data_IF_510389146340
#
_entry.id   IF_510389146340
#
_cell.length_a   1.000
_cell.length_b   1.000
_cell.length_c   1.000
_cell.angle_alpha   90.00
_cell.angle_beta   90.00
_cell.angle_gamma   90.00
#
_symmetry.space_group_name_H-M   'P 1'
#
loop_
_entity.id
_entity.type
_entity.pdbx_description
1 polymer ?
#
# COMPACT_ATOMS: atom_id res chain seq x y z
N UNK A 1 3.78 1.35 31.17
CA UNK A 1 4.30 2.86 31.40
C UNK A 1 4.68 3.12 29.95
N UNK A 2 4.43 4.16 29.41
CA UNK A 2 4.38 4.74 27.96
C UNK A 2 5.86 4.98 27.67
N UNK A 3 5.76 4.51 26.19
CA UNK A 3 7.31 4.65 25.60
C UNK A 3 7.21 5.74 24.96
N UNK A 4 8.37 6.73 25.22
CA UNK A 4 7.95 8.42 24.73
C UNK A 4 8.76 7.78 23.29
N UNK A 5 8.25 7.66 22.07
CA UNK A 5 8.90 7.53 20.90
C UNK A 5 9.11 9.17 20.06
N UNK A 6 8.78 9.93 20.75
CA UNK A 6 9.29 11.17 20.26
C UNK A 6 10.01 11.46 19.42
N UNK A 7 11.58 11.00 19.79
CA UNK A 7 12.44 11.66 19.34
C UNK A 7 13.36 10.71 18.17
N UNK A 8 12.38 10.01 17.68
CA UNK A 8 13.12 9.60 16.09
C UNK A 8 12.83 9.96 14.51
N UNK A 9 11.85 11.38 14.63
CA UNK A 9 11.68 11.73 13.10
C UNK A 9 13.09 12.36 13.36
N UNK A 10 13.63 12.28 12.12
CA UNK A 10 14.49 13.03 11.02
C UNK A 10 14.81 12.10 9.57
N UNK A 11 14.00 11.54 9.33
CA UNK A 11 14.41 10.96 7.53
C UNK A 11 12.68 10.38 7.38
N UNK A 12 11.77 10.94 7.69
CA UNK A 12 10.49 10.07 6.94
C UNK A 12 10.28 10.67 5.56
N UNK A 13 9.81 9.30 4.99
CA UNK A 13 9.43 9.70 3.44
C UNK A 13 8.82 11.11 3.21
N UNK A 14 9.30 12.03 2.83
CA UNK A 14 8.29 13.39 2.05
C UNK A 14 7.45 13.02 1.46
N UNK A 15 6.29 12.32 1.84
CA UNK A 15 4.87 12.92 1.03
C UNK A 15 4.25 13.73 2.09
N UNK A 16 4.78 15.43 1.51
CA UNK A 16 4.05 16.82 2.49
C UNK A 16 2.21 16.11 3.61
N UNK A 17 2.02 15.76 3.19
CA UNK A 17 0.48 15.30 3.54
C UNK A 17 0.63 14.29 4.80
N UNK A 18 1.31 13.64 5.09
CA UNK A 18 1.45 12.56 5.99
C UNK A 18 2.89 12.27 7.11
N UNK A 19 3.15 13.55 8.09
CA UNK A 19 3.97 13.71 9.11
C UNK A 19 3.32 12.66 9.77
N UNK A 20 3.34 11.47 10.00
CA UNK A 20 2.76 10.51 10.91
C UNK A 20 3.84 10.77 11.58
N UNK A 21 3.99 11.68 12.82
CA UNK A 21 4.13 11.76 13.86
C UNK A 21 3.30 10.51 14.80
N UNK A 22 4.12 9.19 15.49
CA UNK A 22 3.29 8.41 15.79
C UNK A 22 3.21 8.98 17.32
N UNK A 23 2.08 9.54 17.41
CA UNK A 23 1.87 9.57 18.49
C UNK A 23 0.23 9.04 18.61
N UNK A 24 -0.16 7.70 19.23
CA UNK A 24 -0.85 6.74 19.01
C UNK A 24 -0.33 5.74 19.91
N UNK A 25 -1.06 5.99 21.08
CA UNK A 25 -1.31 4.72 22.52
C UNK A 25 -2.87 4.74 21.62
N UNK A 26 -2.76 2.91 20.98
CA UNK A 26 -4.46 2.87 20.67
C UNK A 26 -4.98 2.35 22.30
N UNK A 27 -5.66 3.28 22.37
CA UNK A 27 -7.17 3.15 23.61
C UNK A 27 -8.39 2.68 23.24
N UNK A 28 -8.38 1.71 23.18
CA UNK A 28 -9.98 1.26 23.03
C UNK A 28 -10.89 2.02 24.27
N UNK A 29 -11.74 2.97 23.39
CA UNK A 29 -12.99 3.39 24.68
C UNK A 29 -14.17 2.65 25.04
N UNK A 30 -14.09 2.72 25.96
CA UNK A 30 -15.35 2.42 26.39
C UNK A 30 -16.52 2.88 26.36
N UNK A 31 -17.43 2.12 26.18
CA UNK A 31 -18.81 2.78 25.98
C UNK A 31 -19.64 3.40 26.87
N UNK A 32 -19.91 4.93 26.88
CA UNK A 32 -21.12 5.71 27.14
C UNK A 32 -21.52 6.61 26.45
N UNK A 33 -23.07 6.73 26.56
CA UNK A 33 -24.05 7.56 25.99
C UNK A 33 -24.29 8.37 26.33
N UNK A 34 -24.46 9.85 25.73
CA UNK A 34 -25.17 10.99 25.64
C UNK A 34 -24.62 12.38 25.21
N UNK A 35 -25.02 13.17 24.53
CA UNK A 35 -26.51 13.83 24.33
C UNK A 35 -26.47 14.50 22.44
N UNK A 36 -27.46 15.03 22.58
CA UNK A 36 -28.28 15.37 21.41
C UNK A 36 -27.96 17.20 20.93
N UNK A 37 -27.55 16.89 19.43
CA UNK A 37 -27.60 18.48 18.80
C UNK A 37 -26.10 18.54 17.84
N UNK A 38 -26.38 18.55 16.72
CA UNK A 38 -25.47 18.57 15.88
C UNK A 38 -24.50 17.43 15.78
N UNK A 39 -24.54 16.47 16.77
CA UNK A 39 -22.94 15.42 16.28
C UNK A 39 -23.16 14.36 15.75
N UNK A 40 -25.29 14.17 15.48
CA UNK A 40 -25.30 12.94 14.34
C UNK A 40 -24.95 12.94 12.91
N UNK A 41 -25.15 13.76 12.13
CA UNK A 41 -24.05 14.16 10.75
C UNK A 41 -22.95 13.18 10.81
N UNK A 42 -21.51 14.76 11.98
CA UNK A 42 -20.06 13.94 11.93
C UNK A 42 -20.53 12.18 12.34
N UNK A 43 -20.88 12.01 13.40
CA UNK A 43 -21.02 10.76 14.48
C UNK A 43 -21.50 9.62 12.93
N UNK A 44 -22.29 9.98 12.16
CA UNK A 44 -22.53 9.18 10.86
C UNK A 44 -21.45 9.31 9.93
N UNK A 45 -21.02 9.79 9.55
CA UNK A 45 -19.19 10.00 8.78
C UNK A 45 -18.38 9.59 9.58
N UNK A 46 -18.04 9.52 10.40
CA UNK A 46 -17.10 8.62 11.17
C UNK A 46 -17.54 7.40 11.44
N UNK A 47 -18.72 7.09 12.00
CA UNK A 47 -18.96 5.46 11.24
C UNK A 47 -18.51 4.65 10.29
N UNK A 48 -19.12 6.08 9.28
CA UNK A 48 -19.01 4.87 7.83
C UNK A 48 -17.21 4.86 7.44
N UNK A 49 -16.70 6.19 7.87
CA UNK A 49 -15.08 5.84 7.56
C UNK A 49 -14.52 4.48 8.03
N UNK A 50 -15.24 4.41 9.64
CA UNK A 50 -14.61 3.39 10.47
C UNK A 50 -15.01 1.75 9.69
N UNK A 51 -16.26 1.85 9.14
CA UNK A 51 -16.38 0.48 8.23
C UNK A 51 -15.57 0.52 7.24
N UNK A 52 -15.63 1.63 6.40
CA UNK A 52 -14.48 1.54 5.37
C UNK A 52 -13.38 0.93 5.31
N UNK A 53 -12.25 1.69 6.93
CA UNK A 53 -11.38 1.25 6.83
C UNK A 53 -11.11 -0.06 7.60
N UNK A 54 -12.21 -0.78 8.27
CA UNK A 54 -12.39 -1.83 8.63
C UNK A 54 -12.88 -3.13 6.86
N UNK A 55 -13.06 -2.44 5.81
CA UNK A 55 -13.10 -3.26 4.49
C UNK A 55 -11.80 -3.23 4.25
N UNK A 56 -11.04 -2.09 3.87
CA UNK A 56 -9.39 -2.25 3.69
C UNK A 56 -9.00 -2.90 4.73
N UNK A 57 -8.33 -2.73 5.97
CA UNK A 57 -7.95 -4.07 6.86
C UNK A 57 -8.12 -4.99 6.49
N UNK A 58 -9.82 -5.88 6.33
CA UNK A 58 -9.74 -7.02 6.10
C UNK A 58 -9.38 -7.37 4.45
N UNK A 59 -9.20 -6.47 3.26
CA UNK A 59 -8.52 -6.67 2.10
C UNK A 59 -6.52 -6.93 2.65
N UNK A 60 -5.94 -6.05 2.95
CA UNK A 60 -4.82 -5.97 3.69
C UNK A 60 -4.39 -7.52 4.20
N UNK A 61 -4.76 -7.69 4.77
CA UNK A 61 -5.03 -8.73 5.80
C UNK A 61 -5.49 -10.19 5.32
N UNK A 62 -5.64 -10.21 4.08
CA UNK A 62 -5.79 -10.97 2.76
C UNK A 62 -4.65 -11.47 1.79
N UNK A 63 -3.19 -10.17 2.04
CA UNK A 63 -1.63 -10.40 1.47
C UNK A 63 -1.06 -11.73 2.08
N UNK A 64 -1.55 -12.07 3.05
CA UNK A 64 -0.19 -13.53 3.49
C UNK A 64 -0.51 -14.61 2.94
N UNK A 65 -2.10 -14.39 2.76
CA UNK A 65 -3.18 -15.54 1.95
C UNK A 65 -2.54 -15.50 0.26
N UNK A 66 -2.80 -14.54 -0.04
CA UNK A 66 -2.16 -14.27 -1.89
C UNK A 66 -0.77 -14.15 -1.84
N UNK A 67 0.48 -14.22 -0.85
CA UNK A 67 1.43 -14.66 -1.68
C UNK A 67 1.68 -16.71 -0.69
N UNK A 68 0.79 -17.01 -1.23
CA UNK A 68 1.02 -18.81 -1.22
C UNK A 68 1.78 -18.96 -2.54
N UNK A 69 1.29 -18.21 -3.83
CA UNK A 69 1.18 -18.79 -4.90
C UNK A 69 1.40 -17.46 -5.86
N UNK A 70 2.38 -17.45 -6.69
CA UNK A 70 2.86 -16.70 -7.32
C UNK A 70 1.88 -16.15 -8.16
N UNK A 71 1.20 -16.86 -8.65
CA UNK A 71 -0.05 -16.10 -9.30
C UNK A 71 -1.30 -15.17 -8.67
N UNK A 72 -1.13 -15.13 -7.42
CA UNK A 72 -2.61 -14.43 -6.52
C UNK A 72 -1.46 -13.57 -5.78
N UNK A 73 -0.22 -13.36 -6.15
CA UNK A 73 0.34 -12.07 -5.18
C UNK A 73 -0.15 -10.79 -5.16
N UNK A 74 -0.03 -9.99 -3.85
CA UNK A 74 -0.98 -8.83 -3.89
C UNK A 74 -0.59 -8.02 -5.05
N UNK A 75 -1.51 -7.11 -4.75
CA UNK A 75 -1.48 -6.18 -5.99
C UNK A 75 -0.45 -4.71 -6.50
N UNK A 76 0.40 -4.95 -5.33
CA UNK A 76 1.91 -4.22 -5.53
C UNK A 76 2.92 -5.05 -6.01
N UNK A 77 2.93 -6.40 -6.03
CA UNK A 77 4.04 -7.42 -5.89
C UNK A 77 3.74 -7.88 -7.96
N UNK A 78 4.85 -7.69 -8.66
CA UNK A 78 4.65 -8.50 -9.70
C UNK A 78 4.70 -9.99 -9.76
N UNK A 79 3.96 -10.90 -10.66
CA UNK A 79 4.69 -11.83 -10.50
C UNK A 79 5.51 -11.93 -10.98
N UNK A 80 6.35 -10.96 -11.71
CA UNK A 80 7.81 -11.25 -12.47
C UNK A 80 7.88 -12.70 -13.83
N UNK A 81 6.56 -12.37 -14.25
CA UNK A 81 6.63 -13.39 -15.89
C UNK A 81 7.72 -13.40 -16.70
N UNK A 82 8.06 -12.02 -16.88
CA UNK A 82 9.42 -12.05 -17.65
C UNK A 82 10.74 -12.64 -17.08
N UNK A 83 10.14 -13.23 -16.07
CA UNK A 83 11.68 -14.39 -15.28
C UNK A 83 11.39 -15.84 -15.22
N UNK A 84 12.73 -16.56 -15.50
CA UNK A 84 12.10 -17.93 -15.11
C UNK A 84 11.98 -18.47 -14.16
N UNK A 85 11.97 -17.75 -12.77
CA UNK A 85 12.32 -17.92 -11.62
C UNK A 85 12.05 -16.56 -11.06
N UNK A 86 11.43 -16.99 -9.55
CA UNK A 86 11.23 -15.47 -8.85
C UNK A 86 12.62 -14.80 -8.33
N UNK A 87 12.43 -13.52 -8.35
CA UNK A 87 13.33 -13.23 -7.16
C UNK A 87 13.73 -13.54 -6.10
N UNK A 88 14.96 -14.29 -5.42
CA UNK A 88 15.06 -14.67 -3.98
C UNK A 88 14.04 -14.13 -3.28
N UNK A 89 14.48 -12.95 -2.78
CA UNK A 89 13.75 -12.61 -2.07
C UNK A 89 12.36 -12.64 -1.66
N UNK A 90 11.48 -12.55 -2.95
CA UNK A 90 10.17 -12.87 -3.10
C UNK A 90 10.07 -14.29 -2.97
N UNK A 91 11.11 -15.12 -3.40
CA UNK A 91 11.21 -16.56 -3.01
C UNK A 91 10.70 -17.20 -1.56
N UNK A 92 11.57 -16.06 -0.80
CA UNK A 92 11.77 -16.36 0.55
C UNK A 92 10.65 -16.04 1.07
N UNK A 93 9.96 -14.89 0.75
CA UNK A 93 8.71 -14.41 1.33
C UNK A 93 7.23 -15.22 1.12
N UNK A 94 7.25 -15.83 -0.04
CA UNK A 94 6.52 -16.86 -0.23
C UNK A 94 6.44 -17.95 0.36
N UNK A 95 7.87 -18.07 0.66
CA UNK A 95 8.00 -19.92 1.64
C UNK A 95 7.39 -19.51 2.97
N UNK A 96 7.82 -18.25 3.42
CA UNK A 96 7.47 -17.68 4.95
C UNK A 96 5.97 -17.35 4.92
N UNK A 97 5.46 -17.35 4.10
CA UNK A 97 4.20 -16.95 3.54
C UNK A 97 2.97 -18.43 4.04
N UNK A 98 3.74 -19.17 3.29
CA UNK A 98 3.24 -20.64 3.42
C UNK A 98 3.39 -21.13 4.96
N UNK A 99 4.67 -21.12 5.74
CA UNK A 99 4.46 -21.44 6.70
C UNK A 99 3.63 -20.27 7.87
N UNK A 100 3.26 -19.09 7.44
CA UNK A 100 2.47 -18.44 8.05
C UNK A 100 0.72 -18.81 8.08
N UNK A 101 1.06 -19.18 6.89
CA UNK A 101 -0.95 -19.91 6.30
C UNK A 101 -1.13 -21.21 7.18
N UNK A 102 0.21 -22.19 7.18
CA UNK A 102 -0.04 -23.45 8.11
C UNK A 102 0.72 -23.43 9.54
N UNK A 103 0.62 -22.37 9.97
CA UNK A 103 1.17 -22.49 11.69
C UNK A 103 0.25 -23.04 12.25
N UNK A 104 1.12 -24.23 13.23
CA UNK A 104 0.29 -24.24 14.31
C UNK A 104 0.87 -23.54 15.81
N UNK A 105 0.32 -23.97 16.65
CA UNK A 105 0.78 -22.89 18.07
C UNK A 105 2.10 -23.34 18.55
N UNK A 106 2.49 -24.45 17.83
CA UNK A 106 3.95 -25.65 18.45
C UNK A 106 5.10 -24.83 17.30
N UNK A 107 4.17 -24.42 16.27
CA UNK A 107 5.52 -23.79 15.25
C UNK A 107 5.85 -22.46 14.94
N UNK A 108 4.48 -21.07 15.53
CA UNK A 108 4.58 -20.20 15.84
C UNK A 108 5.92 -19.38 16.28
N UNK A 109 6.79 -19.84 17.36
CA UNK A 109 7.95 -19.14 17.22
C UNK A 109 8.79 -19.87 15.97
N UNK A 110 8.88 -20.67 15.48
CA UNK A 110 9.41 -20.82 14.61
C UNK A 110 9.41 -20.02 13.43
N UNK A 111 8.10 -19.58 12.80
CA UNK A 111 7.45 -18.61 11.99
C UNK A 111 8.35 -17.46 12.12
N UNK A 112 8.41 -16.74 13.74
CA UNK A 112 8.67 -15.88 13.80
C UNK A 112 10.48 -15.53 13.54
N UNK A 113 10.97 -16.26 14.71
CA UNK A 113 12.26 -16.77 13.89
C UNK A 113 13.00 -16.77 12.34
N UNK A 114 12.03 -16.96 11.56
CA UNK A 114 12.16 -17.12 9.85
C UNK A 114 12.18 -15.96 10.07
N UNK A 115 10.66 -14.77 9.81
CA UNK A 115 10.65 -13.54 9.43
C UNK A 115 12.29 -12.57 10.04
N UNK A 116 12.32 -12.84 11.45
CA UNK A 116 13.33 -11.99 12.04
C UNK A 116 15.06 -12.41 11.22
N UNK A 117 15.09 -13.73 11.11
CA UNK A 117 16.05 -14.15 10.27
C UNK A 117 16.29 -13.18 8.88
N UNK A 118 15.19 -13.35 8.42
CA UNK A 118 15.05 -12.78 6.92
C UNK A 118 14.73 -11.05 6.62
N UNK A 119 14.71 -10.66 7.93
CA UNK A 119 14.85 -9.00 8.03
C UNK A 119 16.34 -8.84 8.72
N UNK A 120 17.09 -9.18 9.13
CA UNK A 120 18.66 -9.57 9.55
C UNK A 120 18.97 -9.23 8.30
N UNK A 121 19.05 -10.55 7.47
CA UNK A 121 19.60 -10.88 6.02
C UNK A 121 19.43 -9.40 5.02
N UNK A 122 18.01 -9.06 4.91
CA UNK A 122 17.29 -7.84 4.10
C UNK A 122 18.61 -6.46 4.97
N UNK A 123 18.71 -6.27 5.98
CA UNK A 123 19.32 -5.18 6.54
C UNK A 123 20.77 -5.22 6.38
N UNK A 124 21.65 -6.44 6.71
CA UNK A 124 22.90 -6.70 6.32
C UNK A 124 23.43 -6.55 4.85
N UNK A 125 22.48 -6.73 3.78
CA UNK A 125 22.63 -6.62 2.22
C UNK A 125 22.08 -4.94 1.75
N UNK A 126 21.71 -4.82 2.90
CA UNK A 126 20.62 -3.71 2.10
C UNK A 126 21.89 -2.62 1.07
N UNK A 127 22.48 -2.10 2.05
CA UNK A 127 23.66 -0.99 0.80
C UNK A 127 24.32 -1.52 -0.30
N UNK A 128 24.65 -2.73 -0.24
CA UNK A 128 24.94 -3.54 -1.33
C UNK A 128 24.00 -3.95 -2.62
N UNK A 129 22.54 -3.64 -2.06
CA UNK A 129 21.61 -3.75 -3.51
C UNK A 129 21.36 -2.78 -4.58
N UNK A 130 20.94 -3.28 -5.98
CA UNK A 130 20.60 -2.38 -6.56
C UNK A 130 19.45 -1.75 -6.86
N UNK A 131 18.93 -0.22 -6.90
CA UNK A 131 17.62 -0.02 -6.61
C UNK A 131 16.49 -0.92 -6.82
N UNK A 132 16.24 -1.92 -7.89
CA UNK A 132 14.91 -2.75 -8.26
C UNK A 132 15.11 -3.94 -6.38
N UNK A 133 16.41 -4.72 -6.39
CA UNK A 133 16.77 -5.13 -5.07
C UNK A 133 15.94 -4.34 -3.52
N UNK A 134 16.48 -3.33 -3.71
CA UNK A 134 16.00 -2.63 -2.24
C UNK A 134 13.92 -2.14 -2.22
N UNK A 135 13.61 -2.32 -3.83
CA UNK A 135 12.35 -2.18 -3.66
C UNK A 135 11.56 -3.38 -3.87
N UNK A 136 11.97 -4.85 -3.90
CA UNK A 136 11.52 -6.19 -2.96
C UNK A 136 11.54 -6.39 -2.07
N UNK A 137 13.16 -5.38 -1.06
CA UNK A 137 12.84 -5.79 0.26
C UNK A 137 11.51 -4.57 0.77
N UNK A 138 11.28 -3.73 0.29
CA UNK A 138 10.10 -2.92 0.67
C UNK A 138 8.94 -3.65 0.97
N UNK A 139 8.72 -4.42 -0.70
CA UNK A 139 7.12 -5.03 -0.53
C UNK A 139 7.22 -6.39 0.25
N UNK A 140 8.36 -7.20 0.69
CA UNK A 140 8.16 -8.18 1.83
C UNK A 140 8.34 -7.70 3.37
N UNK A 141 8.61 -6.22 3.56
CA UNK A 141 8.77 -6.00 4.72
C UNK A 141 6.86 -5.66 4.97
N UNK A 142 6.48 -5.21 3.70
CA UNK A 142 5.10 -4.72 4.30
C UNK A 142 4.49 -6.39 4.35
N UNK A 143 4.39 -7.24 3.23
CA UNK A 143 3.90 -8.27 3.88
C UNK A 143 3.90 -8.87 5.56
N UNK A 144 5.35 -8.55 5.59
CA UNK A 144 6.15 -9.12 7.23
C UNK A 144 5.21 -8.05 8.42
N UNK A 145 4.85 -6.71 7.96
CA UNK A 145 4.32 -5.96 8.63
C UNK A 145 2.45 -6.81 8.38
N UNK A 146 2.39 -6.79 7.70
CA UNK A 146 0.93 -7.11 8.02
C UNK A 146 0.35 -8.54 8.63
N UNK A 147 1.49 -9.20 8.18
CA UNK A 147 1.53 -10.46 8.74
C UNK A 147 1.46 -10.21 10.86
N UNK A 148 2.23 -9.47 11.04
CA UNK A 148 2.17 -8.95 12.46
C UNK A 148 1.68 -8.19 12.75
N UNK A 149 0.63 -7.19 11.99
CA UNK A 149 -0.88 -6.57 12.56
C UNK A 149 -1.84 -7.58 12.58
N UNK A 150 -1.71 -8.68 11.82
CA UNK A 150 -2.49 -9.49 11.91
C UNK A 150 -2.96 -10.80 12.82
N UNK A 151 -1.94 -10.81 13.83
CA UNK A 151 -2.01 -11.51 14.71
C UNK A 151 -2.45 -11.11 15.90
N UNK A 152 -2.11 -9.78 16.75
CA UNK A 152 -2.64 -8.95 17.45
C UNK A 152 -3.09 -9.75 19.16
N UNK A 153 -1.76 -10.59 18.98
CA UNK A 153 -1.43 -11.35 20.82
C UNK A 153 -0.26 -10.30 20.86
N UNK A 154 -0.61 -9.88 22.12
CA UNK A 154 0.47 -8.76 23.07
C UNK A 154 1.84 -9.04 23.46
N UNK A 155 2.18 -10.17 22.80
CA UNK A 155 3.27 -10.86 23.92
C UNK A 155 4.51 -10.54 23.46
N UNK A 156 4.91 -10.01 22.11
CA UNK A 156 6.30 -9.33 21.76
C UNK A 156 6.25 -7.92 21.14
N UNK A 157 6.26 -7.24 22.09
CA UNK A 157 5.99 -5.80 22.53
C UNK A 157 7.41 -4.91 20.98
N UNK A 158 8.38 -5.85 21.01
CA UNK A 158 9.43 -5.03 20.16
C UNK A 158 9.35 -5.70 18.91
N UNK A 159 8.47 -6.71 18.14
CA UNK A 159 8.41 -7.34 16.67
C UNK A 159 8.06 -6.13 15.42
N UNK A 160 6.71 -5.40 15.78
CA UNK A 160 6.45 -4.56 15.20
C UNK A 160 6.72 -2.74 15.32
N UNK A 161 7.60 -2.20 16.28
CA UNK A 161 8.78 -1.59 15.84
C UNK A 161 9.80 -1.72 15.71
N UNK A 162 10.59 -3.14 15.02
CA UNK A 162 12.00 -3.63 14.45
C UNK A 162 11.48 -3.63 12.89
N UNK A 163 9.99 -3.92 12.83
CA UNK A 163 10.10 -4.59 11.07
C UNK A 163 9.65 -3.01 10.86
N UNK A 164 9.19 -2.03 11.33
CA UNK A 164 8.50 -0.15 10.83
C UNK A 164 9.71 0.27 11.02
N UNK A 165 10.71 0.00 11.72
CA UNK A 165 12.34 1.04 11.68
C UNK A 165 13.39 0.05 10.45
N UNK A 166 13.05 -0.74 9.60
CA UNK A 166 13.49 -1.54 8.92
C UNK A 166 12.92 -1.23 7.51
N UNK A 167 11.38 -0.96 7.81
CA UNK A 167 10.78 -0.90 6.77
C UNK A 167 11.15 0.75 6.03
N UNK A 168 11.71 1.74 7.32
CA UNK A 168 11.89 3.05 6.93
C UNK A 168 13.23 3.06 6.61
N UNK A 169 14.31 2.37 7.11
CA UNK A 169 15.73 2.54 6.63
C UNK A 169 15.95 1.87 5.04
N UNK A 170 15.18 0.91 5.14
CA UNK A 170 15.15 0.12 3.41
C UNK A 170 14.64 1.79 2.50
N UNK A 171 13.72 2.35 3.12
CA UNK A 171 12.53 3.46 1.96
C UNK A 171 13.24 4.18 2.29
N UNK A 172 14.56 4.76 3.08
CA UNK A 172 15.21 6.01 3.24
C UNK A 172 16.27 5.44 1.80
N UNK A 173 16.95 4.33 2.13
CA UNK A 173 17.96 3.89 0.81
C UNK A 173 17.33 4.00 -0.40
N UNK A 174 15.76 3.49 -0.72
CA UNK A 174 15.41 4.14 -1.81
C UNK A 174 15.65 5.13 -2.37
N UNK A 175 14.60 5.88 -1.47
CA UNK A 175 15.22 7.16 -2.20
C UNK A 175 16.45 7.75 -2.29
N UNK A 176 17.54 7.77 -1.54
CA UNK A 176 18.46 7.97 -2.16
C UNK A 176 19.27 7.80 -3.24
N UNK A 177 18.79 6.50 -4.19
CA UNK A 177 19.35 5.90 -4.60
C UNK A 177 18.27 6.22 -5.94
N UNK A 178 17.08 6.17 -6.06
CA UNK A 178 15.61 6.76 -6.45
C UNK A 178 15.41 8.16 -7.01
N UNK A 179 15.25 9.09 -5.93
CA UNK A 179 14.95 10.03 -5.53
C UNK A 179 12.86 10.34 -5.42
N UNK A 180 12.83 9.52 -5.96
CA UNK A 180 11.23 9.33 -5.91
C UNK A 180 10.53 8.37 -6.16
N UNK A 181 9.45 7.99 -5.87
CA UNK A 181 8.19 6.87 -5.79
C UNK A 181 7.28 6.83 -6.72
N UNK A 182 6.95 7.84 -7.32
CA UNK A 182 5.77 7.94 -7.90
C UNK A 182 5.64 8.79 -9.02
N UNK A 183 6.96 8.46 -9.86
CA UNK A 183 6.85 8.90 -11.24
C UNK A 183 5.82 8.84 -12.11
N UNK A 184 4.70 9.24 -13.05
CA UNK A 184 4.06 8.67 -13.73
C UNK A 184 4.59 8.46 -15.14
N UNK A 185 4.10 7.14 -15.12
CA UNK A 185 4.98 6.62 -16.82
C UNK A 185 4.77 7.70 -18.16
N UNK A 186 4.16 8.73 -17.71
CA UNK A 186 3.88 10.06 -18.94
C UNK A 186 5.34 10.77 -18.68
N UNK A 187 5.58 10.74 -17.46
CA UNK A 187 7.00 12.09 -17.04
C UNK A 187 8.24 11.11 -17.50
N UNK A 188 8.57 9.65 -16.82
CA UNK A 188 9.48 9.20 -17.24
C UNK A 188 8.68 7.24 -17.69
N UNK A 189 9.05 7.97 -19.25
CA UNK A 189 8.61 6.65 -19.93
C UNK A 189 9.16 5.51 -19.74
N UNK A 190 9.10 4.34 -19.96
CA UNK A 190 9.91 2.81 -19.37
C UNK A 190 10.28 2.45 -21.25
N UNK A 191 11.93 2.35 -21.07
CA UNK A 191 12.54 1.99 -22.52
C UNK A 191 11.49 0.11 -22.55
N UNK A 192 11.76 -0.56 -21.82
CA UNK A 192 11.16 -1.94 -21.36
C UNK A 192 10.25 -2.22 -21.00
N UNK A 193 9.80 -3.39 -20.84
CA UNK A 193 8.64 -4.24 -19.92
C UNK A 193 9.24 -4.12 -18.73
N UNK A 194 10.22 -4.47 -18.76
CA UNK A 194 10.94 -4.72 -17.26
C UNK A 194 11.13 -3.47 -16.18
N UNK A 195 11.37 -1.97 -17.02
CA UNK A 195 11.21 -1.03 -16.57
C UNK A 195 10.25 -0.66 -16.09
N UNK A 196 9.20 -0.74 -17.10
CA UNK A 196 7.66 -0.53 -16.51
C UNK A 196 7.16 -1.13 -15.37
N UNK A 197 7.42 -2.44 -15.41
CA UNK A 197 7.42 -3.52 -14.38
C UNK A 197 7.40 -2.98 -13.09
N UNK A 198 9.31 -2.31 -12.89
CA UNK A 198 9.27 -1.09 -11.73
C UNK A 198 9.04 -0.31 -11.52
N UNK A 199 8.87 0.78 -12.46
CA UNK A 199 7.97 1.56 -12.47
C UNK A 199 6.08 1.90 -12.06
N UNK A 200 5.63 0.79 -12.52
CA UNK A 200 4.36 0.33 -12.15
C UNK A 200 4.22 -0.24 -10.69
N UNK A 201 5.18 -1.49 -10.14
CA UNK A 201 5.35 -1.51 -8.94
C UNK A 201 6.02 -0.56 -8.21
N UNK A 202 6.53 0.38 -8.41
CA UNK A 202 6.46 1.57 -7.35
C UNK A 202 5.34 2.72 -7.42
N UNK A 203 4.83 2.75 -8.35
CA UNK A 203 3.74 3.18 -8.70
C UNK A 203 2.58 2.79 -7.32
N UNK A 204 2.09 0.99 -7.90
CA UNK A 204 1.20 0.67 -6.94
C UNK A 204 1.64 0.80 -5.19
N UNK A 205 3.29 0.84 -5.00
CA UNK A 205 3.70 0.88 -3.82
C UNK A 205 3.43 2.45 -2.76
N UNK A 206 3.43 3.94 -3.73
CA UNK A 206 2.42 4.98 -3.47
C UNK A 206 1.37 4.61 -2.93
N UNK A 207 0.51 4.28 -3.44
CA UNK A 207 -0.48 4.25 -3.75
C UNK A 207 -1.16 3.04 -2.14
N UNK A 208 -0.41 2.37 -2.26
CA UNK A 208 -0.57 1.30 -1.23
C UNK A 208 -0.21 2.27 0.32
N UNK A 209 0.77 2.78 -0.11
CA UNK A 209 0.99 3.69 1.21
C UNK A 209 0.39 4.93 1.79
N UNK A 210 -0.62 5.25 0.75
CA UNK A 210 -1.78 6.16 1.09
C UNK A 210 -3.00 5.76 1.40
N UNK A 211 -3.04 4.23 0.58
CA UNK A 211 -4.39 3.26 1.66
C UNK A 211 -3.79 3.26 3.11
N UNK A 212 -2.56 2.77 3.62
CA UNK A 212 -2.53 2.64 4.76
C UNK A 212 -1.98 3.39 5.97
N UNK A 213 -2.12 5.10 5.25
CA UNK A 213 -2.13 6.27 5.75
C UNK A 213 -3.10 6.99 6.09
N UNK A 214 -4.21 6.36 5.37
CA UNK A 214 -5.82 6.74 5.23
C UNK A 214 -6.35 5.87 6.59
N UNK A 215 -6.09 4.88 6.68
CA UNK A 215 -6.48 3.43 7.36
C UNK A 215 -6.09 4.07 9.24
N UNK A 216 -4.45 4.18 9.15
CA UNK A 216 -3.62 4.85 10.50
C UNK A 216 -4.68 5.87 10.83
N UNK A 217 -4.96 6.91 10.22
CA UNK A 217 -5.33 8.09 10.36
C UNK A 217 -7.08 8.27 10.92
N UNK A 218 -7.10 7.22 10.44
CA UNK A 218 -8.97 7.08 10.68
C UNK A 218 -9.02 6.09 12.15
N UNK A 219 -8.26 5.27 12.15
CA UNK A 219 -7.99 4.44 13.82
C UNK A 219 -7.48 5.09 14.45
N UNK A 220 -6.85 6.20 14.14
CA UNK A 220 -6.69 7.25 15.45
C UNK A 220 -7.63 8.38 15.67
N UNK A 221 -8.84 7.83 15.18
CA UNK A 221 -10.22 9.31 15.46
C UNK A 221 -9.48 10.74 14.41
N UNK A 222 -8.93 10.82 13.59
CA UNK A 222 -8.56 11.83 12.68
C UNK A 222 -9.08 12.22 11.40
N UNK A 223 -9.83 12.91 11.29
CA UNK A 223 -9.88 13.66 9.54
C UNK A 223 -8.87 14.02 8.49
N UNK A 224 -8.40 13.12 7.94
CA UNK A 224 -7.16 14.00 6.48
C UNK A 224 -8.41 15.00 5.62
N UNK A 225 -7.67 15.37 5.77
CA UNK A 225 -8.45 16.53 4.62
C UNK A 225 -7.37 16.99 3.50
N UNK A 226 -8.03 16.27 2.33
CA UNK A 226 -7.10 16.87 1.22
C UNK A 226 -5.92 17.10 0.82
N UNK A 227 -4.78 16.70 0.65
CA UNK A 227 -3.65 17.58 0.49
C UNK A 227 -3.45 17.35 -1.15
N UNK A 228 -3.44 19.02 -1.38
CA UNK A 228 -2.69 19.43 -2.90
C UNK A 228 -1.25 18.29 -3.26
N UNK A 229 -0.60 17.95 -2.40
CA UNK A 229 0.63 17.03 -2.89
C UNK A 229 0.25 15.92 -3.28
N UNK A 230 -0.51 15.41 -3.23
CA UNK A 230 -1.08 14.21 -3.73
C UNK A 230 -1.58 14.32 -4.94
N UNK A 231 -2.10 15.64 -5.51
CA UNK A 231 -3.05 15.55 -6.63
C UNK A 231 -2.57 14.87 -7.62
N UNK A 232 -0.61 14.99 -7.42
CA UNK A 232 0.12 14.51 -8.58
C UNK A 232 0.69 12.53 -8.29
N UNK A 233 0.37 12.19 -7.18
CA UNK A 233 -0.04 10.35 -7.13
C UNK A 233 -0.44 10.04 -8.43
N UNK A 234 0.77 9.08 -8.92
CA UNK A 234 0.28 8.95 -10.24
C UNK A 234 -1.02 7.24 -9.95
N UNK A 235 -1.55 7.28 -10.50
CA UNK A 235 -2.57 6.22 -10.32
C UNK A 235 -2.01 5.00 -10.59
N UNK A 236 -2.28 3.66 -10.62
CA UNK A 236 -2.15 2.44 -10.79
C UNK A 236 -2.71 1.90 -12.35
N UNK A 237 -1.90 0.91 -13.29
CA UNK A 237 -2.39 1.18 -14.59
C UNK A 237 -3.64 0.07 -14.20
N UNK A 238 -4.10 -0.32 -15.30
CA UNK A 238 -5.11 -1.37 -15.71
C UNK A 238 -4.86 -2.67 -14.62
N UNK A 239 -5.33 -3.49 -14.48
CA UNK A 239 -5.40 -4.92 -13.86
C UNK A 239 -5.06 -6.25 -15.16
N UNK A 240 -5.54 -5.20 -16.61
CA UNK A 240 -4.71 -6.42 -17.67
C UNK A 240 -3.12 -6.13 -18.42
N UNK A 241 -3.01 -4.98 -18.06
CA UNK A 241 -1.76 -4.29 -18.44
C UNK A 241 -0.99 -4.87 -17.25
N UNK A 242 -0.89 -4.85 -16.12
CA UNK A 242 -0.02 -5.31 -14.52
C UNK A 242 -0.57 -6.81 -14.48
N UNK A 243 -0.90 -7.73 -14.93
CA UNK A 243 -1.12 -8.91 -15.13
C UNK A 243 -0.72 -9.82 -16.12
N UNK A 244 -0.55 -9.23 -17.20
CA UNK A 244 0.35 -9.66 -18.61
C UNK A 244 1.30 -10.56 -18.42
N UNK A 245 1.08 -12.22 -19.02
CA UNK A 245 2.45 -12.66 -18.68
C UNK A 245 3.34 -12.59 -20.14
N UNK A 246 3.26 -11.82 -20.83
CA UNK A 246 4.41 -11.71 -21.64
C UNK A 246 4.32 -10.71 -22.65
N UNK A 247 5.50 -10.14 -23.46
CA UNK A 247 5.71 -9.07 -23.81
C UNK A 247 4.68 -8.48 -24.75
N UNK A 248 4.21 -9.53 -25.78
CA UNK A 248 3.29 -9.33 -26.37
C UNK A 248 1.80 -8.92 -25.84
N UNK A 249 1.65 -9.74 -25.17
CA UNK A 249 0.23 -9.30 -24.30
C UNK A 249 0.38 -8.08 -23.64
N UNK A 250 1.64 -7.56 -22.72
CA UNK A 250 1.54 -6.27 -22.78
C UNK A 250 1.76 -5.16 -23.51
N UNK A 251 2.54 -5.26 -24.48
CA UNK A 251 2.51 -4.32 -25.45
C UNK A 251 0.99 -4.41 -26.10
N UNK A 252 0.18 -5.27 -26.26
CA UNK A 252 -1.74 -5.00 -26.79
C UNK A 252 -1.98 -4.39 -25.53
N UNK A 253 -2.05 -4.75 -24.14
CA UNK A 253 -2.84 -4.12 -23.24
C UNK A 253 -2.28 -2.72 -23.20
N UNK A 254 -0.91 -2.50 -23.42
CA UNK A 254 -0.80 -1.10 -23.26
C UNK A 254 -1.13 -0.51 -24.59
N UNK A 255 -1.35 -0.52 -25.35
CA UNK A 255 -1.62 0.09 -26.81
C UNK A 255 -3.38 0.35 -26.31
N UNK A 256 -3.97 -0.61 -25.57
CA UNK A 256 -5.27 -0.57 -25.74
C UNK A 256 -5.53 0.53 -24.24
N UNK A 257 -4.92 0.42 -23.10
CA UNK A 257 -4.58 1.54 -21.87
C UNK A 257 -4.18 3.21 -22.75
N UNK A 258 -3.47 3.18 -23.41
CA UNK A 258 -3.19 4.53 -23.86
C UNK A 258 -3.91 5.26 -24.88
N UNK A 259 -4.89 4.49 -26.15
CA UNK A 259 -6.03 5.23 -26.93
C UNK A 259 -7.23 5.21 -25.57
N UNK A 260 -7.15 4.49 -24.54
CA UNK A 260 -8.43 5.27 -23.69
C UNK A 260 -8.29 6.20 -22.63
N UNK A 261 -7.64 7.06 -23.36
CA UNK A 261 -7.27 8.49 -22.28
C UNK A 261 -7.37 8.22 -20.75
N UNK A 262 -6.24 7.28 -20.09
CA UNK A 262 -6.94 6.70 -18.51
C UNK A 262 -6.76 8.00 -17.95
N UNK A 263 -7.40 8.18 -16.46
CA UNK A 263 -6.85 8.59 -15.12
C UNK A 263 -5.60 8.58 -15.21
N UNK A 264 -4.54 9.14 -14.77
CA UNK A 264 -3.62 8.61 -14.44
C UNK A 264 -2.97 9.44 -13.40
N UNK A 265 -3.53 10.08 -12.57
CA UNK A 265 -3.12 10.99 -11.18
C UNK A 265 -4.30 11.22 -10.52
N UNK A 266 -4.04 11.23 -9.10
CA UNK A 266 -5.16 10.85 -7.70
C UNK A 266 -6.25 12.03 -8.15
N UNK A 267 -5.04 13.56 -8.54
CA UNK A 267 -6.13 14.67 -8.52
C UNK A 267 -7.36 14.64 -9.85
N UNK A 268 -6.34 13.82 -10.95
CA UNK A 268 -7.84 13.62 -11.99
C UNK A 268 -9.00 12.94 -11.63
N UNK A 269 -8.80 11.38 -10.41
CA UNK A 269 -9.56 10.73 -9.92
C UNK A 269 -10.58 11.21 -9.10
N UNK A 270 -10.06 12.54 -8.47
CA UNK A 270 -10.93 13.30 -7.54
C UNK A 270 -12.09 14.43 -8.52
N UNK A 271 -11.52 14.91 -9.29
CA UNK A 271 -11.80 16.31 -10.38
C UNK A 271 -12.74 14.69 -10.93
N UNK A 272 -12.76 13.90 -11.37
CA UNK A 272 -13.38 13.42 -12.41
C UNK A 272 -14.34 13.06 -11.16
N UNK A 273 -14.78 12.40 -9.92
CA UNK A 273 -15.88 12.00 -9.00
C UNK A 273 -16.55 13.08 -8.79
N UNK A 274 -16.16 14.49 -8.47
CA UNK A 274 -16.41 15.58 -8.28
C UNK A 274 -17.00 16.14 -9.22
N UNK A 275 -17.13 16.26 -10.44
CA UNK A 275 -18.28 15.77 -11.79
C UNK A 275 -18.34 15.08 -11.99
N UNK A 276 -18.79 14.11 -11.32
CA UNK A 276 -19.56 12.29 -12.29
C UNK A 276 -20.61 12.68 -13.30
N UNK A 277 -21.55 14.32 -12.77
CA UNK A 277 -22.42 14.86 -13.60
C UNK A 277 -22.55 14.58 -14.97
N UNK A 278 -21.00 15.45 -15.42
CA UNK A 278 -20.23 15.34 -16.78
C UNK A 278 -20.44 14.10 -17.36
N UNK A 279 -21.04 13.80 -18.87
CA UNK A 279 -20.80 12.76 -19.29
C UNK A 279 -19.18 12.32 -19.73
N UNK A 280 -18.63 13.17 -20.08
CA UNK A 280 -16.99 12.84 -20.25
C UNK A 280 -16.34 12.50 -19.20
N UNK A 281 -16.59 13.15 -17.96
CA UNK A 281 -15.84 12.39 -16.66
C UNK A 281 -16.49 11.06 -16.01
N UNK A 282 -17.78 11.08 -16.02
CA UNK A 282 -18.51 9.53 -15.62
C UNK A 282 -17.83 8.76 -16.57
N UNK A 283 -17.57 9.25 -18.12
CA UNK A 283 -16.98 8.01 -18.73
C UNK A 283 -15.12 7.30 -18.50
N UNK A 284 -14.74 8.76 -17.95
CA UNK A 284 -13.44 8.10 -17.21
C UNK A 284 -13.65 7.80 -16.27
N UNK A 285 -14.88 8.00 -15.09
CA UNK A 285 -14.83 6.72 -13.94
C UNK A 285 -15.15 5.76 -14.58
N UNK A 286 -15.95 5.31 -15.23
CA UNK A 286 -16.36 3.97 -15.98
C UNK A 286 -15.10 3.15 -16.66
N UNK A 287 -14.42 4.18 -17.12
CA UNK A 287 -12.97 3.39 -17.59
C UNK A 287 -12.15 2.45 -16.98
N UNK A 288 -11.80 3.88 -15.39
CA UNK A 288 -10.69 3.25 -14.59
C UNK A 288 -11.37 2.05 -13.60
N UNK A 289 -13.06 2.24 -13.94
CA UNK A 289 -13.58 1.13 -12.51
C UNK A 289 -13.76 -0.24 -13.53
N UNK A 290 -13.55 0.02 -14.86
CA UNK A 290 -13.69 -1.89 -15.33
C UNK A 290 -12.42 -1.93 -15.66
N UNK A 291 -11.44 -1.62 -15.88
CA UNK A 291 -9.60 -1.78 -15.61
C UNK A 291 -9.54 -1.95 -14.16
N UNK A 292 -9.61 -1.47 -13.02
CA UNK A 292 -9.50 -1.86 -11.56
C UNK A 292 -8.99 -3.12 -11.06
N UNK A 293 -8.36 -3.22 -10.20
CA UNK A 293 -8.26 -4.31 -8.97
C UNK A 293 -8.53 -4.28 -7.90
N UNK A 294 -8.00 -4.94 -7.24
CA UNK A 294 -8.05 -5.00 -5.17
C UNK A 294 -7.51 -3.48 -4.71
N UNK A 295 -6.30 -2.92 -5.69
CA UNK A 295 -5.85 -1.70 -5.74
C UNK A 295 -6.71 -0.61 -5.66
N UNK A 296 -7.37 -0.50 -6.64
CA UNK A 296 -8.07 0.20 -7.39
C UNK A 296 -9.69 0.59 -6.47
N UNK A 297 -10.21 -0.41 -6.02
CA UNK A 297 -11.25 -0.56 -4.92
C UNK A 297 -10.97 0.04 -3.40
N UNK A 298 -9.76 -0.34 -3.30
CA UNK A 298 -8.97 0.47 -1.41
C UNK A 298 -8.77 1.86 -2.17
N UNK A 299 -8.36 1.99 -2.97
CA UNK A 299 -7.58 3.47 -3.31
C UNK A 299 -8.94 4.71 -3.84
N UNK A 300 -10.50 4.10 -4.08
CA UNK A 300 -11.65 4.21 -4.16
C UNK A 300 -12.02 4.60 -2.63
N UNK A 301 -12.22 3.50 -2.20
CA UNK A 301 -12.21 3.54 -0.51
C UNK A 301 -11.65 4.53 -0.02
N UNK A 302 -10.33 4.68 0.00
CA UNK A 302 -9.11 5.98 0.80
C UNK A 302 -10.17 7.19 0.66
N UNK A 303 -10.31 7.43 -1.25
CA UNK A 303 -10.75 8.61 -1.98
C UNK A 303 -11.75 9.32 -1.15
N UNK A 304 -12.78 8.20 -0.75
CA UNK A 304 -14.08 8.92 -0.38
C UNK A 304 -13.82 9.70 1.05
N UNK A 305 -12.86 8.74 1.71
CA UNK A 305 -12.20 9.50 3.03
C UNK A 305 -11.75 10.67 2.97
N UNK A 306 -11.08 10.46 2.25
CA UNK A 306 -9.83 12.06 1.88
C UNK A 306 -10.45 13.20 1.55
N UNK A 307 -11.10 12.93 0.80
CA UNK A 307 -11.87 13.98 -0.22
C UNK A 307 -13.64 14.07 -0.20
N UNK A 308 -14.27 13.31 0.31
CA UNK A 308 -15.53 13.07 0.53
C UNK A 308 -16.21 13.79 1.21
N UNK A 309 -15.55 15.02 1.47
CA UNK A 309 -16.34 16.46 2.10
C UNK A 309 -16.57 17.31 0.79
N UNK A 310 -16.14 17.37 -0.45
CA UNK A 310 -15.73 18.03 -1.86
C UNK A 310 -16.23 17.16 -3.05
N UNK A 311 -16.41 15.85 -3.00
CA UNK A 311 -17.14 14.95 -3.69
C UNK A 311 -18.85 15.14 -3.17
#
# INVERSE_FOLDING_TARGET
MSIDITRLTKGSIDIPCFNIGIDTQIHVPPRTLSSKGDLTRVSNRLSSLQNASRVIMQMLYAYPQMMLRRQTFPPFIHPHWHEERLPETLGNCMSIAQLFAARTPETEPFLWRMIDAEEERLREKLYLLPPREVHLCLQVMIVYMIMAMSESEVEDNQRTPRLFETTELIGSRFLDLMGSYYASEQTEPSSTWEDWIFAESRRRMSCLWLIISCVITIESGKICNGCSALDTLALPSSKTLWEARSLEEWQTEKAFYDMSSPLTTLGELVEAKKNSGNPLEAQKLQTWEMGGDKMSAMLNLAVEFVWGHVL
#
